data_IF_636717823207
#
_entry.id   IF_636717823207
#
_cell.length_a   1.000
_cell.length_b   1.000
_cell.length_c   1.000
_cell.angle_alpha   90.00
_cell.angle_beta   90.00
_cell.angle_gamma   90.00
#
_symmetry.space_group_name_H-M   'P 1'
#
loop_
_entity.id
_entity.type
_entity.pdbx_description
1 polymer ?
#
# COMPACT_ATOMS: atom_id res chain seq x y z
N UNK A 1 -0.64 -12.16 -0.30
CA UNK A 1 0.76 -11.43 -0.75
C UNK A 1 -0.17 -10.29 -1.57
N UNK A 2 0.47 -9.22 -1.82
CA UNK A 2 -0.07 -7.95 -3.02
C UNK A 2 1.04 -7.39 -3.64
N UNK A 3 0.29 -6.77 -4.37
CA UNK A 3 0.76 -5.50 -5.17
C UNK A 3 1.13 -4.46 -4.80
N UNK A 4 2.24 -3.73 -4.32
CA UNK A 4 2.35 -2.84 -3.70
C UNK A 4 2.75 -1.53 -4.36
N UNK A 5 2.51 -0.39 -4.44
CA UNK A 5 2.76 1.03 -5.04
C UNK A 5 3.23 1.87 -3.56
N UNK A 6 4.40 1.99 -3.99
CA UNK A 6 4.59 3.49 -2.74
C UNK A 6 4.76 4.72 -3.21
N UNK A 7 4.71 5.28 -2.71
CA UNK A 7 4.57 7.16 -2.84
C UNK A 7 5.92 7.88 -1.84
N UNK A 8 6.70 8.49 -2.08
CA UNK A 8 7.77 9.04 -1.17
C UNK A 8 8.15 10.34 -1.57
N UNK A 9 7.93 10.70 -0.13
CA UNK A 9 8.80 11.94 -0.47
C UNK A 9 10.30 12.46 -1.29
N UNK A 10 10.53 13.27 -2.19
CA UNK A 10 11.82 13.31 -3.16
C UNK A 10 11.82 14.98 -2.42
N UNK A 11 13.57 15.09 -1.63
CA UNK A 11 13.61 16.48 -1.45
C UNK A 11 14.67 16.95 -3.05
N UNK A 12 14.68 18.30 -3.12
CA UNK A 12 15.68 18.67 -4.01
C UNK A 12 16.85 17.86 -4.42
N UNK A 13 17.53 17.44 -5.48
CA UNK A 13 18.72 16.84 -5.47
C UNK A 13 18.57 15.22 -5.20
N UNK A 14 17.36 15.08 -4.24
CA UNK A 14 17.81 13.10 -3.91
C UNK A 14 17.23 12.49 -5.02
N UNK A 15 17.74 11.34 -5.31
CA UNK A 15 17.45 10.40 -6.19
C UNK A 15 15.79 9.52 -5.56
N UNK A 16 14.77 9.59 -6.32
CA UNK A 16 13.69 9.03 -6.30
C UNK A 16 13.95 7.84 -5.83
N UNK A 17 14.27 7.17 -6.27
CA UNK A 17 15.03 5.28 -6.41
C UNK A 17 15.23 5.32 -5.05
N UNK A 18 16.37 5.96 -4.83
CA UNK A 18 17.52 6.03 -3.53
C UNK A 18 16.29 6.28 -2.10
N UNK A 19 15.45 6.94 -2.28
CA UNK A 19 14.76 7.78 -1.11
C UNK A 19 13.34 6.79 -1.00
N UNK A 20 13.19 5.64 -2.16
CA UNK A 20 12.12 4.67 -2.21
C UNK A 20 12.67 3.24 -1.72
N UNK A 21 14.27 3.60 -2.12
CA UNK A 21 14.52 1.93 -1.60
C UNK A 21 15.21 1.86 0.09
N UNK A 22 15.64 3.24 0.45
CA UNK A 22 16.26 3.22 2.03
C UNK A 22 15.47 3.15 2.92
N UNK A 23 14.81 1.96 3.60
CA UNK A 23 14.47 1.66 4.51
C UNK A 23 14.79 1.59 6.07
N UNK A 24 15.55 3.36 5.68
CA UNK A 24 15.95 3.69 7.01
C UNK A 24 14.63 4.10 8.22
N UNK A 25 14.38 3.20 9.11
CA UNK A 25 12.90 3.11 10.17
C UNK A 25 12.15 4.18 10.11
N UNK A 26 11.36 4.12 8.81
CA UNK A 26 9.95 5.51 9.01
C UNK A 26 9.94 5.72 10.37
N UNK A 27 10.23 6.40 11.06
CA UNK A 27 10.94 6.47 12.63
C UNK A 27 9.18 6.91 13.06
N UNK A 28 8.75 6.04 13.66
CA UNK A 28 7.49 6.00 14.45
C UNK A 28 7.17 7.10 15.54
N UNK A 29 8.34 7.17 16.09
CA UNK A 29 8.98 8.32 16.93
C UNK A 29 8.71 9.86 16.61
N UNK A 30 8.84 9.98 15.00
CA UNK A 30 8.92 11.69 14.78
C UNK A 30 7.78 12.19 15.19
N UNK A 31 8.19 13.44 15.89
CA UNK A 31 7.28 14.36 16.38
C UNK A 31 5.83 14.57 15.34
N UNK A 32 5.15 15.21 16.40
CA UNK A 32 3.89 15.74 15.95
C UNK A 32 4.03 17.13 15.20
N UNK A 33 4.02 16.54 13.71
CA UNK A 33 3.78 17.86 13.04
C UNK A 33 2.05 18.10 11.98
N UNK A 34 1.78 19.26 12.63
CA UNK A 34 0.23 19.73 12.42
C UNK A 34 0.02 20.12 10.75
N UNK A 35 1.04 20.46 9.89
CA UNK A 35 1.02 20.41 8.34
C UNK A 35 0.81 19.17 7.59
N UNK A 36 1.67 18.12 8.45
CA UNK A 36 1.35 16.66 8.13
C UNK A 36 0.21 16.19 8.16
N UNK A 37 -0.36 16.57 9.36
CA UNK A 37 -1.78 15.80 9.68
C UNK A 37 -2.64 16.10 8.93
N UNK A 38 -2.64 17.41 8.43
CA UNK A 38 -3.56 17.93 7.80
C UNK A 38 -3.61 17.70 6.20
N UNK A 39 -2.25 17.45 5.97
CA UNK A 39 -1.93 16.69 4.68
C UNK A 39 -2.54 15.88 4.39
N UNK A 40 -2.69 14.88 5.66
CA UNK A 40 -3.14 13.20 5.48
C UNK A 40 -4.76 13.47 5.44
N UNK A 41 -5.01 14.36 6.29
CA UNK A 41 -6.81 14.41 6.35
C UNK A 41 -7.00 14.63 5.16
N UNK A 42 -6.65 15.90 4.27
CA UNK A 42 -7.41 16.68 2.70
C UNK A 42 -6.52 15.24 2.26
N UNK A 43 -5.86 14.65 2.06
CA UNK A 43 -5.51 13.76 0.94
C UNK A 43 -7.07 12.70 1.25
N UNK A 44 -6.72 11.87 2.35
CA UNK A 44 -8.13 11.25 3.05
C UNK A 44 -9.37 11.60 2.57
N UNK A 45 -9.80 12.91 2.55
CA UNK A 45 -11.10 13.18 2.28
C UNK A 45 -11.10 14.00 0.96
N UNK A 46 -9.96 14.23 0.35
CA UNK A 46 -10.30 13.69 -1.46
C UNK A 46 -10.32 12.98 -2.19
N UNK A 47 -10.03 11.40 -1.09
CA UNK A 47 -9.94 10.11 -1.89
C UNK A 47 -11.79 10.08 -1.50
N UNK A 48 -11.59 9.96 -0.31
CA UNK A 48 -13.62 9.72 -0.05
C UNK A 48 -14.49 10.47 -0.63
N UNK A 49 -14.42 11.73 -0.72
CA UNK A 49 -14.87 12.47 -1.44
C UNK A 49 -15.27 11.96 -3.31
N UNK A 50 -14.31 11.41 -4.12
CA UNK A 50 -14.44 11.26 -5.23
C UNK A 50 -14.71 9.33 -4.94
N UNK A 51 -14.69 9.04 -4.46
CA UNK A 51 -14.50 7.39 -4.00
C UNK A 51 -15.54 7.41 -3.02
N UNK A 52 -16.40 7.42 -2.85
CA UNK A 52 -17.07 6.87 -1.77
C UNK A 52 -17.54 5.36 -1.07
N UNK A 53 -16.62 4.69 -2.02
CA UNK A 53 -16.83 2.82 -1.22
C UNK A 53 -15.17 2.83 -0.82
N UNK A 54 -14.42 3.81 -0.65
CA UNK A 54 -13.30 3.70 0.13
C UNK A 54 -14.02 4.51 1.49
N UNK A 55 -13.45 3.49 2.64
CA UNK A 55 -13.34 3.24 3.97
C UNK A 55 -12.63 3.85 4.99
N UNK A 56 -12.15 5.14 5.90
CA UNK A 56 -11.15 5.30 6.55
C UNK A 56 -11.46 4.27 7.68
N UNK A 57 -10.13 3.21 8.24
CA UNK A 57 -9.99 2.81 8.77
C UNK A 57 -10.22 3.48 10.44
N UNK A 58 -11.01 3.33 11.09
CA UNK A 58 -10.83 4.09 12.53
C UNK A 58 -10.17 2.96 13.29
N UNK A 59 -8.75 3.30 13.95
CA UNK A 59 -8.00 2.61 15.10
C UNK A 59 -8.62 2.92 16.55
N UNK A 60 -9.05 2.34 16.84
CA UNK A 60 -8.82 2.32 18.48
C UNK A 60 -7.91 2.30 19.25
N UNK A 61 -7.43 3.44 19.90
CA UNK A 61 -6.01 3.63 20.38
C UNK A 61 -6.19 3.42 21.92
N UNK A 62 -7.67 2.83 22.47
CA UNK A 62 -7.85 2.13 24.07
C UNK A 62 -7.27 1.09 23.98
N UNK A 63 -7.87 0.15 22.81
CA UNK A 63 -7.62 -1.07 22.70
C UNK A 63 -6.18 -1.31 22.27
N UNK A 64 -5.37 -0.77 21.92
CA UNK A 64 -4.18 -0.55 20.73
C UNK A 64 -2.90 -0.11 22.57
N UNK A 65 -3.58 0.77 23.09
CA UNK A 65 -3.16 1.20 24.32
C UNK A 65 -3.02 -0.35 25.57
N UNK A 66 -4.43 -0.53 25.88
CA UNK A 66 -4.79 -2.02 26.56
C UNK A 66 -3.52 -3.11 26.29
N UNK A 67 -3.82 -2.94 24.67
CA UNK A 67 -2.94 -4.70 24.03
C UNK A 67 -1.84 -4.68 24.07
N UNK A 68 -1.05 -3.18 23.90
CA UNK A 68 0.43 -2.79 24.23
C UNK A 68 0.77 -2.27 25.52
N UNK A 69 0.07 -2.44 26.23
CA UNK A 69 0.25 -1.94 27.51
C UNK A 69 0.92 -0.39 27.48
N UNK A 70 0.56 0.34 27.12
CA UNK A 70 1.34 1.40 26.42
C UNK A 70 0.50 3.24 27.14
N UNK A 71 0.29 4.30 27.36
CA UNK A 71 -0.37 5.02 27.66
C UNK A 71 -1.29 5.46 26.27
N UNK A 72 -2.08 5.42 26.29
CA UNK A 72 -3.42 5.85 25.29
C UNK A 72 -2.47 7.36 24.15
N UNK A 73 -2.03 8.12 24.87
CA UNK A 73 -0.81 9.23 23.66
C UNK A 73 0.20 8.72 23.15
N UNK A 74 0.74 7.62 23.61
CA UNK A 74 1.70 6.62 23.22
C UNK A 74 1.18 5.71 21.84
N UNK A 75 -0.10 5.05 22.23
CA UNK A 75 -0.90 4.39 21.32
C UNK A 75 -1.25 6.15 20.17
N UNK A 76 -1.65 6.54 20.16
CA UNK A 76 -2.27 7.85 19.70
C UNK A 76 -0.89 8.09 18.79
N UNK A 77 0.28 8.29 19.36
CA UNK A 77 1.15 8.84 18.69
C UNK A 77 1.97 7.75 17.57
N UNK A 78 1.82 6.46 18.53
CA UNK A 78 2.01 4.95 16.82
C UNK A 78 1.16 5.12 15.77
N UNK A 79 0.08 5.18 16.28
CA UNK A 79 -1.20 5.02 15.25
C UNK A 79 -1.74 6.44 14.33
N UNK A 80 -0.65 7.26 14.17
CA UNK A 80 -1.21 8.78 13.17
C UNK A 80 -0.85 8.57 11.81
N UNK A 81 -1.28 7.31 11.24
CA UNK A 81 -1.43 7.05 9.80
C UNK A 81 -2.57 6.86 9.85
N UNK A 82 -3.14 7.65 8.39
CA UNK A 82 -4.73 7.15 8.10
C UNK A 82 -4.80 5.92 7.18
N UNK A 83 -5.35 4.96 7.32
CA UNK A 83 -5.63 3.68 6.51
C UNK A 83 -7.19 4.03 6.07
N UNK A 84 -7.05 3.96 4.47
CA UNK A 84 -8.37 4.06 3.65
C UNK A 84 -8.27 1.99 3.02
N UNK A 85 -10.06 1.60 2.87
CA UNK A 85 -10.14 -0.18 2.61
C UNK A 85 -11.27 0.74 1.15
N UNK A 86 -10.76 -0.30 0.43
CA UNK A 86 -11.75 -0.99 -0.38
C UNK A 86 -11.53 -1.96 -1.05
N UNK A 87 -12.47 -2.96 0.30
CA UNK A 87 -12.44 -4.29 0.10
C UNK A 87 -13.29 -4.98 -1.02
N UNK A 88 -14.05 -4.37 -1.95
CA UNK A 88 -14.67 -5.21 -2.75
C UNK A 88 -13.68 -4.87 -3.66
N UNK A 89 -12.71 -3.67 -4.13
CA UNK A 89 -10.90 -4.21 -4.75
C UNK A 89 -10.47 -4.82 -4.71
N UNK A 90 -10.47 -5.02 -3.00
CA UNK A 90 -8.86 -5.59 -2.18
C UNK A 90 -8.34 -4.66 -2.38
N UNK A 91 -7.91 -3.03 -2.07
CA UNK A 91 -7.15 -2.55 -2.11
C UNK A 91 -6.90 -1.13 -1.12
N UNK A 92 -6.05 -1.38 -0.44
CA UNK A 92 -5.76 -0.99 0.99
C UNK A 92 -4.56 0.59 0.72
N UNK A 93 -5.43 1.54 1.09
CA UNK A 93 -4.11 2.65 0.87
C UNK A 93 -3.59 3.38 2.56
N UNK A 94 -2.35 3.13 2.60
CA UNK A 94 -1.56 3.93 3.87
C UNK A 94 -1.61 5.28 3.55
N UNK A 95 -1.40 6.47 4.42
CA UNK A 95 -1.50 7.95 4.63
C UNK A 95 -0.26 7.90 5.66
N UNK A 96 0.93 8.59 5.74
CA UNK A 96 1.67 8.58 6.48
C UNK A 96 2.40 10.07 6.26
N UNK A 97 3.40 10.24 7.32
CA UNK A 97 3.74 11.72 7.12
C UNK A 97 4.95 12.37 5.73
N UNK A 98 5.51 11.21 5.81
CA UNK A 98 6.57 11.66 4.35
C UNK A 98 6.20 10.17 3.48
N UNK A 99 5.35 9.52 3.65
CA UNK A 99 5.08 8.48 2.65
C UNK A 99 3.73 8.37 2.50
N UNK A 100 3.10 7.19 1.49
CA UNK A 100 1.77 6.51 1.51
C UNK A 100 2.39 5.26 0.66
N UNK A 101 1.11 4.55 0.36
CA UNK A 101 1.39 3.40 -1.00
C UNK A 101 0.13 2.98 -0.63
N UNK A 102 0.07 2.11 -1.39
CA UNK A 102 -1.30 1.60 -2.46
C UNK A 102 -1.15 -0.24 -2.59
N UNK A 103 -1.87 -1.02 -1.32
CA UNK A 103 -1.38 -2.46 -1.41
C UNK A 103 -3.03 -3.01 -2.73
N UNK A 104 -2.52 -3.93 -3.24
CA UNK A 104 -3.68 -4.38 -3.99
C UNK A 104 -3.85 -6.02 -4.22
N UNK A 105 -4.84 -6.63 -3.70
CA UNK A 105 -4.47 -8.13 -3.35
C UNK A 105 -4.50 -8.57 -4.77
N UNK A 106 -3.84 -10.23 -5.16
CA UNK A 106 -3.65 -10.49 -5.96
C UNK A 106 -4.67 -11.61 -5.85
N UNK A 107 -6.03 -11.24 -6.02
CA UNK A 107 -7.35 -11.95 -6.64
C UNK A 107 -7.94 -11.74 -7.85
N UNK A 108 -7.50 -10.53 -8.33
CA UNK A 108 -8.45 -10.22 -9.39
C UNK A 108 -7.36 -10.48 -10.87
N UNK A 109 -8.17 -11.02 -11.97
CA UNK A 109 -7.60 -10.85 -13.44
C UNK A 109 -8.50 -10.28 -14.51
N UNK A 110 -7.46 -10.55 -15.46
CA UNK A 110 -8.02 -9.80 -17.10
C UNK A 110 -8.34 -8.48 -16.70
N UNK A 111 -10.16 -8.28 -17.33
CA UNK A 111 -10.60 -7.05 -17.10
C UNK A 111 -10.64 -6.61 -16.23
N UNK A 112 -11.00 -7.26 -14.83
CA UNK A 112 -11.28 -6.73 -13.59
C UNK A 112 -9.73 -6.31 -12.78
N UNK A 113 -8.73 -6.68 -13.04
CA UNK A 113 -7.55 -6.37 -12.51
C UNK A 113 -7.13 -5.17 -13.29
N UNK A 114 -7.87 -4.87 -14.81
CA UNK A 114 -7.14 -3.76 -15.70
C UNK A 114 -8.60 -2.17 -14.60
N UNK A 115 -9.33 -2.52 -14.41
CA UNK A 115 -11.26 -1.56 -13.68
C UNK A 115 -10.24 -1.33 -11.93
N UNK A 116 -9.69 -2.38 -11.44
CA UNK A 116 -8.89 -2.07 -10.42
C UNK A 116 -8.06 -0.84 -10.76
N UNK A 117 -7.15 -1.57 -11.83
CA UNK A 117 -5.69 -0.88 -11.34
C UNK A 117 -5.89 0.86 -12.34
N UNK A 118 -7.18 1.17 -12.93
CA UNK A 118 -7.64 2.14 -13.18
C UNK A 118 -8.16 3.11 -11.94
N UNK A 119 -8.99 2.71 -10.95
CA UNK A 119 -9.42 3.02 -9.80
C UNK A 119 -8.44 3.59 -8.91
N UNK A 120 -7.16 2.53 -9.08
CA UNK A 120 -5.71 3.04 -8.03
C UNK A 120 -5.18 3.74 -8.27
N UNK A 121 -5.16 3.98 -9.84
CA UNK A 121 -4.19 5.20 -10.80
C UNK A 121 -5.02 6.56 -10.69
N UNK A 122 -6.38 6.73 -10.19
CA UNK A 122 -6.48 7.88 -9.89
C UNK A 122 -6.54 7.94 -8.83
N UNK A 123 -6.56 7.34 -7.26
CA UNK A 123 -6.16 6.93 -6.26
C UNK A 123 -4.46 7.71 -6.37
N UNK A 124 -3.47 7.48 -6.73
CA UNK A 124 -2.27 7.88 -7.15
C UNK A 124 -2.21 9.03 -7.33
N UNK A 125 -2.63 9.78 -8.37
CA UNK A 125 -3.31 10.52 -8.62
C UNK A 125 -3.38 12.16 -7.96
N UNK A 126 -4.32 11.42 -6.65
CA UNK A 126 -5.03 12.80 -5.50
C UNK A 126 -3.97 12.46 -4.99
N UNK A 127 -3.37 11.13 -4.27
CA UNK A 127 -2.09 11.21 -3.39
C UNK A 127 -0.65 12.34 -3.88
N UNK A 128 -0.56 12.04 -5.51
CA UNK A 128 0.79 12.96 -5.69
C UNK A 128 0.08 14.25 -5.65
N UNK A 129 -1.20 14.89 -5.91
CA UNK A 129 -1.63 15.82 -6.28
C UNK A 129 -1.95 16.71 -4.74
N UNK A 130 -1.97 15.92 -3.21
CA UNK A 130 -2.44 16.42 -2.53
C UNK A 130 -0.72 16.93 -1.58
N UNK A 131 -0.05 15.93 -1.71
CA UNK A 131 1.26 15.38 -0.87
C UNK A 131 2.75 15.83 -1.85
N UNK A 132 2.40 15.93 -3.43
CA UNK A 132 3.80 15.81 -3.70
C UNK A 132 4.51 14.93 -4.35
N UNK A 133 4.48 13.66 -3.43
CA UNK A 133 5.06 12.73 -3.74
C UNK A 133 5.16 11.76 -5.02
N UNK A 134 6.23 11.65 -5.12
CA UNK A 134 7.00 10.48 -6.55
C UNK A 134 6.37 8.89 -6.33
N UNK A 135 5.37 8.47 -6.99
CA UNK A 135 5.16 6.82 -6.54
C UNK A 135 6.22 6.26 -7.61
N UNK A 136 6.26 4.85 -6.50
CA UNK A 136 7.26 4.09 -7.14
C UNK A 136 6.72 2.33 -7.12
N UNK A 137 7.23 1.82 -7.86
CA UNK A 137 6.87 0.52 -8.04
C UNK A 137 8.56 -0.39 -7.39
N UNK A 138 7.84 -1.09 -6.23
CA UNK A 138 8.98 -2.02 -6.53
C UNK A 138 9.08 -2.88 -6.67
N UNK A 139 7.69 -3.62 -7.18
CA UNK A 139 7.87 -4.90 -7.87
C UNK A 139 8.69 -4.92 -9.28
N UNK A 140 8.59 -3.32 -9.82
CA UNK A 140 9.36 -3.10 -11.48
C UNK A 140 11.06 -2.20 -10.96
N UNK A 141 11.02 -1.85 -9.71
CA UNK A 141 12.35 -1.31 -9.19
C UNK A 141 12.17 0.00 -9.75
N UNK A 142 10.89 0.63 -10.37
CA UNK A 142 11.46 1.88 -11.02
C UNK A 142 10.14 2.70 -10.82
N UNK A 143 10.45 4.02 -11.17
CA UNK A 143 9.37 5.32 -10.63
C UNK A 143 8.28 5.33 -11.64
N UNK A 144 7.07 5.04 -11.09
CA UNK A 144 5.85 5.24 -11.98
C UNK A 144 5.35 6.96 -12.73
N UNK A 145 5.69 7.00 -13.82
CA UNK A 145 5.14 8.14 -14.41
C UNK A 145 3.58 7.42 -14.84
N UNK A 146 2.68 8.47 -14.11
CA UNK A 146 1.38 8.16 -14.15
C UNK A 146 0.68 8.56 -15.52
N UNK A 147 1.44 9.17 -16.31
CA UNK A 147 0.50 9.29 -17.62
C UNK A 147 1.43 8.28 -18.49
N UNK A 148 2.23 7.17 -18.03
CA UNK A 148 2.18 6.03 -19.26
C UNK A 148 2.93 4.86 -18.36
N UNK A 149 3.02 4.45 -17.30
CA UNK A 149 3.36 3.86 -16.66
C UNK A 149 2.31 2.68 -16.12
N UNK A 150 0.96 2.77 -16.54
CA UNK A 150 -0.47 2.40 -16.43
C UNK A 150 -0.70 0.73 -16.99
N UNK A 151 -0.20 0.74 -18.45
CA UNK A 151 0.03 -0.58 -18.80
C UNK A 151 1.15 -1.69 -18.58
N UNK A 152 2.44 -1.21 -18.14
CA UNK A 152 3.54 -1.86 -17.94
C UNK A 152 3.02 -2.40 -16.06
N UNK A 153 2.15 -1.55 -15.19
CA UNK A 153 2.07 -1.81 -13.67
C UNK A 153 0.99 -2.90 -13.92
N UNK A 154 0.06 -2.88 -14.59
CA UNK A 154 -1.11 -3.97 -15.00
C UNK A 154 -0.31 -4.96 -15.70
N UNK A 155 0.35 -5.08 -16.13
CA UNK A 155 1.12 -6.46 -16.83
C UNK A 155 1.59 -7.13 -16.13
N UNK A 156 2.61 -6.31 -15.08
CA UNK A 156 3.22 -7.13 -13.91
C UNK A 156 2.65 -7.52 -12.64
N UNK A 157 1.66 -6.87 -12.50
CA UNK A 157 0.42 -7.45 -11.71
C UNK A 157 -0.45 -8.77 -12.11
N UNK A 158 -0.20 -9.07 -13.49
CA UNK A 158 -0.99 -10.28 -14.08
C UNK A 158 0.48 -11.46 -13.55
N UNK A 159 1.67 -11.11 -14.38
CA UNK A 159 2.98 -11.97 -14.06
C UNK A 159 3.31 -12.29 -12.66
N UNK A 160 2.65 -11.44 -11.18
CA UNK A 160 2.84 -11.40 -9.89
C UNK A 160 1.76 -12.84 -9.76
N UNK A 161 0.27 -12.50 -10.33
CA UNK A 161 -0.82 -13.19 -9.71
C UNK A 161 -0.21 -14.82 -10.33
N UNK A 162 0.02 -15.13 -11.70
CA UNK A 162 0.99 -16.25 -12.20
C UNK A 162 1.55 -17.21 -11.12
N UNK A 163 2.63 -16.45 -10.50
CA UNK A 163 3.36 -16.61 -9.50
C UNK A 163 2.96 -17.18 -7.94
N UNK A 164 1.67 -16.18 -7.73
CA UNK A 164 0.82 -16.36 -6.39
C UNK A 164 0.10 -18.37 -6.86
N UNK A 165 -0.65 -18.03 -8.07
CA UNK A 165 -1.05 -19.17 -8.19
C UNK A 165 -0.42 -20.27 -8.41
N UNK A 166 0.82 -20.58 -8.94
CA UNK A 166 2.01 -21.65 -9.11
C UNK A 166 2.03 -21.71 -7.04
N UNK A 167 1.89 -20.69 -6.50
CA UNK A 167 2.98 -21.65 -5.28
C UNK A 167 1.44 -21.93 -4.36
N UNK A 168 0.44 -21.35 -4.70
CA UNK A 168 -0.88 -21.82 -4.12
C UNK A 168 -0.83 -23.37 -4.54
N UNK A 169 -1.02 -23.67 -6.05
CA UNK A 169 -1.17 -24.65 -6.29
C UNK A 169 -0.09 -26.19 -6.24
N UNK A 170 0.67 -25.49 -5.70
CA UNK A 170 2.00 -26.46 -4.93
C UNK A 170 1.54 -26.39 -3.38
N UNK A 171 1.42 -25.52 -3.03
CA UNK A 171 0.83 -26.06 -1.73
C UNK A 171 -0.16 -26.92 -1.60
N UNK A 172 -1.19 -27.35 -2.52
CA UNK A 172 -2.44 -28.34 -2.48
C UNK A 172 -2.01 -29.19 -2.92
N UNK A 173 -0.63 -29.49 -3.93
CA UNK A 173 0.29 -31.19 -4.31
C UNK A 173 -0.39 -32.15 -2.68
N UNK A 174 -0.81 -33.33 -3.02
CA UNK A 174 -0.52 -33.85 -1.97
C UNK A 174 1.08 -34.49 -2.19
N UNK A 175 1.20 -34.18 -0.77
CA UNK A 175 2.82 -34.76 -0.58
C UNK A 175 3.18 -35.86 -0.94
N UNK A 176 3.57 -36.31 -2.06
CA UNK A 176 4.02 -37.70 -2.40
C UNK A 176 4.66 -38.29 -1.14
N UNK A 177 4.57 -39.17 -1.00
CA UNK A 177 4.67 -40.28 0.58
C UNK A 177 5.94 -41.13 -0.12
N UNK A 178 6.80 -40.66 0.86
CA UNK A 178 8.36 -41.35 0.78
C UNK A 178 8.25 -42.38 0.34
N UNK A 179 9.01 -42.98 -0.96
CA UNK A 179 9.18 -44.37 -0.94
C UNK A 179 9.21 -45.30 -0.16
N UNK A 180 10.16 -44.71 1.20
CA UNK A 180 10.59 -45.91 2.12
C UNK A 180 9.66 -45.78 3.18
N UNK A 181 8.23 -45.35 2.98
CA UNK A 181 7.16 -45.52 4.19
C UNK A 181 5.87 -46.70 3.30
N UNK A 182 6.51 -47.29 2.60
CA UNK A 182 6.24 -48.45 1.97
C UNK A 182 6.23 -50.12 2.53
N UNK A 183 7.13 -50.07 3.29
CA UNK A 183 7.71 -51.45 4.19
C UNK A 183 7.46 -51.05 5.24
#
# INVERSE_FOLDING_TARGET
MSYDINLVRVKEGEDPYEVATNDEDFDREKPYDPEKEAMKRRTADALVAKFPNLEVFEVDDEDIAAELNISVEEAKRRSRHIELNNDAAGVQIHLDDDEAGVSIAYWHNGDKAREVFREVWDYLRIIQRETGFVAFDPQQGEILVLSQGYAAAVDAFAGGMVNVQRVIDDLNQPKKKPWWKFW
#
